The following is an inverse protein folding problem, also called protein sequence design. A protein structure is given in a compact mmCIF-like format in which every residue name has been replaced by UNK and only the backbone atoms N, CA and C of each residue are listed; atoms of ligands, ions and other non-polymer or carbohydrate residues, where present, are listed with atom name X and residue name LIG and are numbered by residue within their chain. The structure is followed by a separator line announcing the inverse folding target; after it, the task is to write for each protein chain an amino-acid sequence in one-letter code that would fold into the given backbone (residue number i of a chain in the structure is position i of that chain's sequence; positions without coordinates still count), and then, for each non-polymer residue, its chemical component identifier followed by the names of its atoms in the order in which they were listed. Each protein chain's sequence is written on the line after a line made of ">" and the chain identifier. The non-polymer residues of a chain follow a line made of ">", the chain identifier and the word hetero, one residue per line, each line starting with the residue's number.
data_IF_040301314164
#
_entry.id   IF_040301314164
#
_cell.length_a   1.000
_cell.length_b   1.000
_cell.length_c   1.000
_cell.angle_alpha   90.00
_cell.angle_beta   90.00
_cell.angle_gamma   90.00
#
_symmetry.space_group_name_H-M   'P 1'
#
loop_
_entity.id
_entity.type
_entity.pdbx_description
1 polymer ?
#
# COMPACT_ATOMS: atom_id res chain seq x y z
N UNK A 1 -19.42 14.96 18.16
CA UNK A 1 -18.15 13.66 17.93
C UNK A 1 -17.03 14.93 17.31
N UNK A 2 -15.59 14.82 18.15
CA UNK A 2 -14.81 15.27 17.76
C UNK A 2 -13.40 14.29 16.63
N UNK A 3 -13.24 14.99 15.78
CA UNK A 3 -12.54 13.95 14.28
C UNK A 3 -11.18 14.45 14.12
N UNK A 4 -9.65 13.85 14.51
CA UNK A 4 -8.69 14.29 14.54
C UNK A 4 -8.59 14.39 12.72
N UNK A 5 -7.79 15.55 12.59
CA UNK A 5 -7.85 16.36 11.02
C UNK A 5 -6.66 15.74 10.49
N UNK A 6 -5.84 14.75 11.06
CA UNK A 6 -5.12 13.65 10.16
C UNK A 6 -5.34 12.90 9.09
N UNK A 7 -4.71 12.74 8.12
CA UNK A 7 -4.88 12.15 7.24
C UNK A 7 -4.09 10.79 6.98
N UNK A 8 -5.01 9.72 7.40
CA UNK A 8 -4.26 8.19 7.04
C UNK A 8 -4.65 7.72 5.40
N UNK A 9 -3.76 7.15 4.88
CA UNK A 9 -3.64 6.60 3.61
C UNK A 9 -4.62 5.10 3.36
N UNK A 10 -5.17 4.81 2.47
CA UNK A 10 -6.15 3.52 2.70
C UNK A 10 -5.63 2.48 2.63
N UNK A 11 -3.89 2.01 2.02
CA UNK A 11 -2.84 0.95 2.30
C UNK A 11 -1.67 1.55 2.46
N UNK A 12 -1.57 0.82 2.95
CA UNK A 12 0.30 0.94 4.05
C UNK A 12 1.01 -0.97 3.56
N UNK A 13 2.01 -0.39 2.25
CA UNK A 13 2.59 -1.63 2.22
C UNK A 13 3.96 -1.28 2.90
N UNK A 14 4.58 -2.67 3.69
CA UNK A 14 5.59 -3.09 3.94
C UNK A 14 6.67 -4.27 2.75
N UNK A 15 7.28 -3.73 1.89
CA UNK A 15 8.43 -4.10 0.62
C UNK A 15 9.30 -5.29 1.27
N UNK A 16 8.94 -6.18 1.31
CA UNK A 16 10.56 -7.19 1.87
C UNK A 16 10.95 -7.91 0.98
N UNK A 17 11.74 -8.39 0.71
CA UNK A 17 12.48 -9.12 0.00
C UNK A 17 12.27 -11.32 0.70
N UNK A 18 11.45 -11.93 -0.19
CA UNK A 18 11.11 -12.69 0.12
C UNK A 18 12.19 -14.10 1.06
N UNK A 19 13.39 -13.83 0.58
CA UNK A 19 14.16 -14.80 0.72
C UNK A 19 14.82 -14.32 2.01
N UNK A 20 15.19 -12.89 1.79
CA UNK A 20 16.16 -12.29 3.51
C UNK A 20 15.19 -11.45 4.43
N UNK A 21 14.04 -11.31 4.13
CA UNK A 21 12.85 -10.48 4.66
C UNK A 21 13.57 -8.85 5.62
N UNK A 22 14.94 -8.71 3.82
CA UNK A 22 15.19 -7.19 4.29
C UNK A 22 14.53 -6.44 3.73
N UNK A 23 14.18 -5.27 4.66
CA UNK A 23 12.87 -4.11 3.72
C UNK A 23 13.62 -3.75 2.46
N UNK A 24 13.10 -3.61 1.45
CA UNK A 24 13.48 -2.98 0.16
C UNK A 24 12.90 -1.82 -0.31
N UNK A 25 11.95 -0.95 0.74
CA UNK A 25 11.28 -0.23 0.29
C UNK A 25 11.77 0.96 -0.57
N UNK A 26 13.04 1.12 -0.30
CA UNK A 26 13.96 2.78 -0.99
C UNK A 26 14.04 1.56 -2.23
N UNK A 27 13.75 2.74 -3.34
CA UNK A 27 13.40 2.03 -4.97
C UNK A 27 12.77 1.45 -5.36
N UNK A 28 10.87 1.25 -4.54
CA UNK A 28 9.76 0.16 -4.72
C UNK A 28 9.31 1.53 -5.10
N UNK A 29 8.01 1.33 -5.88
CA UNK A 29 7.34 1.61 -6.27
C UNK A 29 5.78 0.92 -6.53
N UNK A 30 4.85 1.78 -6.87
CA UNK A 30 3.81 0.93 -7.47
C UNK A 30 2.04 1.50 -7.79
N UNK A 31 1.22 1.24 -7.40
CA UNK A 31 0.02 1.44 -7.25
C UNK A 31 -0.75 0.84 -6.99
N UNK A 32 -2.15 1.81 -6.40
CA UNK A 32 -3.14 1.16 -6.07
C UNK A 32 -4.29 1.45 -6.58
N UNK A 33 -5.43 0.34 -7.00
CA UNK A 33 -6.55 1.06 -8.00
C UNK A 33 -7.63 0.63 -7.39
N UNK A 34 -9.04 1.28 -7.88
CA UNK A 34 -10.19 0.55 -7.41
C UNK A 34 -10.95 1.26 -8.00
N UNK A 35 -11.41 0.70 -9.41
CA UNK A 35 -12.20 0.76 -10.43
C UNK A 35 -11.53 1.89 -10.97
N UNK A 36 -12.02 3.23 -10.97
CA UNK A 36 -11.41 4.17 -12.11
C UNK A 36 -10.11 4.65 -11.44
N UNK A 37 -10.57 4.91 -10.03
CA UNK A 37 -9.73 5.46 -9.39
C UNK A 37 -8.16 4.84 -9.18
N UNK A 38 -7.11 5.13 -9.40
CA UNK A 38 -5.76 4.89 -9.89
C UNK A 38 -5.04 5.79 -8.67
N UNK A 39 -3.75 5.30 -7.52
CA UNK A 39 -3.36 6.21 -7.08
C UNK A 39 -1.53 5.57 -6.92
N UNK A 40 -0.86 6.31 -6.75
CA UNK A 40 0.71 5.69 -6.78
C UNK A 40 1.14 5.71 -5.25
N UNK A 41 1.92 4.63 -5.33
CA UNK A 41 2.78 4.22 -3.82
C UNK A 41 3.74 5.43 -3.78
N UNK A 42 3.54 5.98 -2.93
CA UNK A 42 4.84 6.36 -2.56
C UNK A 42 6.01 5.78 -0.93
N UNK A 43 7.01 5.82 -1.11
CA UNK A 43 7.67 5.57 -0.32
C UNK A 43 7.79 6.63 1.16
N UNK A 44 7.58 5.96 2.58
CA UNK A 44 7.91 7.04 3.29
C UNK A 44 8.17 6.23 4.55
N UNK A 45 9.38 7.28 5.03
CA UNK A 45 9.85 6.46 6.31
C UNK A 45 11.35 5.77 6.15
N UNK A 46 11.60 5.91 4.29
CA UNK A 46 12.03 4.26 3.96
C UNK A 46 12.18 3.03 4.43
N UNK A 47 10.96 3.06 4.45
CA UNK A 47 10.84 1.38 5.40
C UNK A 47 9.10 1.18 4.71
N UNK A 48 7.97 1.80 4.52
CA UNK A 48 6.94 1.48 4.27
C UNK A 48 6.38 2.57 2.66
N UNK A 49 5.18 2.02 1.94
CA UNK A 49 4.65 2.86 1.13
C UNK A 49 3.18 2.98 1.44
N UNK A 50 2.73 4.16 1.03
CA UNK A 50 1.41 4.50 1.32
C UNK A 50 0.84 5.18 0.01
N UNK A 51 -0.53 4.63 -0.37
CA UNK A 51 -1.35 4.97 -1.59
C UNK A 51 -2.62 5.20 -1.00
N UNK A 52 -3.57 5.30 -1.42
CA UNK A 52 -4.90 5.72 -2.12
C UNK A 52 -5.63 6.50 -0.84
N UNK A 53 -6.33 7.21 -0.78
CA UNK A 53 -7.21 8.01 0.10
C UNK A 53 -8.91 7.89 -0.02
N UNK A 54 -9.12 7.33 -0.44
CA UNK A 54 -10.45 6.91 -0.73
C UNK A 54 -10.71 5.20 -0.25
N UNK A 55 -12.31 5.26 0.04
CA UNK A 55 -12.61 4.02 0.78
C UNK A 55 -12.77 2.99 -0.59
N UNK A 56 -12.98 1.94 -0.52
CA UNK A 56 -13.06 0.99 -1.68
C UNK A 56 -12.04 -0.60 -1.43
N UNK A 57 -12.04 -1.31 -2.81
CA UNK A 57 -11.49 -2.34 -2.77
C UNK A 57 -10.21 -1.89 -3.32
N UNK A 58 -9.48 -2.29 -3.37
CA UNK A 58 -8.16 -2.28 -4.24
C UNK A 58 -7.61 -3.44 -4.53
N UNK A 59 -6.82 -3.08 -5.92
CA UNK A 59 -5.82 -4.08 -6.21
C UNK A 59 -4.40 -2.94 -6.20
N UNK A 60 -3.62 -3.85 -5.31
CA UNK A 60 -2.33 -3.48 -4.96
C UNK A 60 -0.88 -3.87 -5.86
N UNK A 61 -0.43 -3.19 -6.21
CA UNK A 61 0.80 -3.22 -7.36
C UNK A 61 1.98 -2.94 -6.85
N UNK A 62 3.24 -3.61 -6.64
CA UNK A 62 4.51 -3.49 -6.14
C UNK A 62 5.69 -3.64 -6.58
N UNK A 63 6.21 -2.90 -7.38
CA UNK A 63 7.13 -3.20 -8.54
C UNK A 63 8.74 -2.68 -7.81
N UNK A 64 9.68 -3.37 -8.09
CA UNK A 64 10.88 -2.92 -7.24
C UNK A 64 11.78 -3.63 -8.53
N UNK A 65 13.33 -2.52 -9.07
CA UNK A 65 13.93 -3.52 -10.30
C UNK A 65 14.74 -4.66 -9.62
N UNK A 66 14.96 -5.57 -10.55
CA UNK A 66 15.43 -6.72 -9.97
C UNK A 66 14.47 -7.84 -9.01
N UNK A 67 13.15 -7.41 -8.95
CA UNK A 67 11.72 -8.23 -8.41
C UNK A 67 10.95 -8.42 -9.43
N UNK A 68 10.20 -9.45 -9.29
CA UNK A 68 9.05 -9.50 -10.18
C UNK A 68 7.73 -8.55 -9.37
N UNK A 69 7.02 -8.38 -10.22
CA UNK A 69 5.97 -7.51 -9.48
C UNK A 69 5.09 -8.41 -8.96
N UNK A 70 4.46 -7.78 -7.99
CA UNK A 70 3.54 -8.37 -6.76
C UNK A 70 2.31 -7.82 -6.87
N UNK A 71 1.45 -8.59 -6.72
CA UNK A 71 -0.35 -8.26 -6.74
C UNK A 71 -0.86 -8.79 -5.87
N UNK A 72 -1.78 -7.99 -5.30
CA UNK A 72 -2.89 -8.45 -4.43
C UNK A 72 -4.11 -7.84 -5.17
N UNK A 73 -5.01 -8.42 -4.56
CA UNK A 73 -6.74 -7.85 -5.24
C UNK A 73 -7.13 -8.10 -4.04
N UNK A 74 -8.85 -7.66 -4.24
CA UNK A 74 -9.54 -7.70 -3.08
C UNK A 74 -9.03 -7.12 -1.61
N UNK A 75 -8.13 -6.06 -1.70
CA UNK A 75 -8.02 -5.36 -0.28
C UNK A 75 -8.98 -4.06 -0.37
N UNK A 76 -9.78 -4.71 1.12
CA UNK A 76 -10.84 -3.80 1.16
C UNK A 76 -10.76 -2.84 2.03
N UNK A 77 -10.79 -1.83 2.06
CA UNK A 77 -10.51 -0.60 3.08
C UNK A 77 -12.10 0.11 3.24
N UNK A 78 -12.06 -0.33 4.34
CA UNK A 78 -13.63 0.72 4.94
C UNK A 78 -13.06 1.80 5.67
N UNK A 79 -14.45 2.77 6.13
CA UNK A 79 -14.36 4.43 7.07
C UNK A 79 -14.27 3.72 8.26
N UNK A 80 -13.58 4.76 9.07
CA UNK A 80 -13.38 4.77 10.50
C UNK A 80 -15.40 5.47 10.84
N UNK A 81 -15.76 4.70 11.69
CA UNK A 81 -17.63 4.54 11.39
C UNK A 81 -17.63 6.74 11.57
N UNK A 82 -17.04 7.34 12.23
CA UNK A 82 -17.87 8.40 13.01
C UNK A 82 -16.91 9.53 11.88
N UNK A 83 -15.85 9.43 11.38
CA UNK A 83 -15.50 10.74 11.01
C UNK A 83 -15.26 10.32 9.51
N UNK A 84 -15.49 9.05 8.76
CA UNK A 84 -15.27 8.66 6.81
C UNK A 84 -14.23 8.82 6.28
N UNK A 85 -13.27 8.74 7.31
CA UNK A 85 -11.99 8.82 7.13
C UNK A 85 -11.20 6.93 6.94
N UNK A 86 -10.23 6.56 6.15
CA UNK A 86 -10.09 5.78 5.62
C UNK A 86 -9.59 5.06 6.99
N UNK A 87 -9.83 3.70 7.08
CA UNK A 87 -8.93 2.91 8.03
C UNK A 87 -7.41 2.06 7.08
N UNK A 88 -6.69 2.38 7.88
CA UNK A 88 -4.96 1.89 6.68
C UNK A 88 -5.34 0.43 6.99
N UNK A 89 -5.44 -0.33 5.58
CA UNK A 89 -5.06 -1.70 5.30
C UNK A 89 -3.48 -2.11 5.34
N UNK A 90 -3.02 -2.55 6.58
CA UNK A 90 -1.45 -2.95 6.11
C UNK A 90 -0.79 -4.71 5.55
N UNK A 91 -0.66 -4.32 4.83
CA UNK A 91 -0.12 -5.00 3.35
C UNK A 91 1.34 -5.62 3.35
N UNK A 92 1.73 -6.63 3.81
CA UNK A 92 3.15 -6.94 4.14
C UNK A 92 3.48 -7.81 2.54
N UNK A 93 4.22 -7.22 1.35
CA UNK A 93 4.65 -7.64 0.33
C UNK A 93 6.11 -8.56 0.01
N UNK A 94 5.88 -9.50 -0.23
CA UNK A 94 7.01 -10.40 -0.18
C UNK A 94 7.68 -10.19 -1.73
N UNK A 95 8.51 -9.89 -2.37
CA UNK A 95 8.78 -9.19 -3.46
C UNK A 95 10.00 -10.55 -3.74
N UNK A 96 9.73 -11.32 -4.91
CA UNK A 96 10.64 -12.09 -5.40
C UNK A 96 11.72 -11.70 -6.10
N UNK A 97 12.82 -11.80 -6.27
CA UNK A 97 14.14 -11.87 -6.91
C UNK A 97 13.75 -12.24 -8.47
N UNK A 98 13.73 -11.25 -9.39
CA UNK A 98 13.75 -11.64 -10.55
C UNK A 98 14.87 -12.29 -11.03
N UNK A 99 15.02 -13.65 -12.15
CA UNK A 99 16.47 -13.85 -12.42
C UNK A 99 17.15 -13.05 -13.33
#
# INVERSE_FOLDING_TARGET
>A
MYCAAALSPAVVVTPLDSGTRANVAVGTGGAVSSGTYVDSLRVVYDSILWGGWRLGTYQVTVEHPGYRQWVRSGVRVTEQSECGMPVSVHVTALLQPSP
#
